data_IF_634105126560
#
_entry.id   IF_634105126560
#
_cell.length_a   1.000
_cell.length_b   1.000
_cell.length_c   1.000
_cell.angle_alpha   90.00
_cell.angle_beta   90.00
_cell.angle_gamma   90.00
#
_symmetry.space_group_name_H-M   'P 1'
#
loop_
_entity.id
_entity.type
_entity.pdbx_description
1 polymer ?
#
# COMPACT_ATOMS: atom_id res chain seq x y z
N UNK A 1 -64.69 39.03 31.99
CA UNK A 1 -63.43 39.14 31.12
C UNK A 1 -63.59 37.60 30.20
N UNK A 2 -63.52 38.36 28.62
CA UNK A 2 -63.66 37.38 27.86
C UNK A 2 -62.05 37.67 27.26
N UNK A 3 -61.13 36.46 27.02
CA UNK A 3 -60.25 35.96 26.47
C UNK A 3 -60.81 35.87 25.34
N UNK A 4 -60.08 36.04 24.07
CA UNK A 4 -60.23 35.44 22.65
C UNK A 4 -59.36 35.11 22.09
N UNK A 5 -59.79 33.42 21.85
CA UNK A 5 -58.57 32.67 21.32
C UNK A 5 -58.40 32.95 19.52
N UNK A 6 -57.14 33.36 19.42
CA UNK A 6 -56.86 33.62 17.50
C UNK A 6 -56.12 31.74 17.11
N UNK A 7 -57.00 30.98 16.30
CA UNK A 7 -56.72 30.37 15.43
C UNK A 7 -56.28 30.38 14.42
N UNK A 8 -54.70 30.12 14.15
CA UNK A 8 -53.63 30.32 13.31
C UNK A 8 -53.65 29.14 12.30
N UNK A 9 -54.13 28.71 11.40
CA UNK A 9 -53.91 28.09 10.19
C UNK A 9 -52.66 28.23 9.42
N UNK A 10 -51.69 27.26 9.94
CA UNK A 10 -50.30 27.25 8.87
C UNK A 10 -50.84 25.82 8.00
N UNK A 11 -51.00 26.70 7.01
CA UNK A 11 -50.54 25.45 5.79
C UNK A 11 -48.93 25.08 5.46
N UNK A 12 -48.70 23.95 5.69
CA UNK A 12 -47.35 23.52 5.41
C UNK A 12 -47.29 22.93 4.09
N UNK A 13 -46.63 23.21 3.50
CA UNK A 13 -46.30 23.00 1.84
C UNK A 13 -45.15 22.19 2.02
N UNK A 14 -45.54 20.94 1.74
CA UNK A 14 -44.66 19.72 1.86
C UNK A 14 -44.10 19.27 0.35
N UNK A 15 -42.81 19.87 0.15
CA UNK A 15 -41.89 19.59 -0.83
C UNK A 15 -41.43 18.01 -0.96
N UNK A 16 -41.79 17.94 -1.30
CA UNK A 16 -41.38 16.14 -1.75
C UNK A 16 -40.23 16.21 -2.45
N UNK A 17 -38.76 16.26 -2.01
CA UNK A 17 -37.98 16.43 -3.08
C UNK A 17 -37.39 14.95 -2.86
N UNK A 18 -37.49 14.54 -4.38
CA UNK A 18 -36.89 12.87 -4.54
C UNK A 18 -35.68 13.58 -4.36
N UNK A 19 -34.83 13.14 -3.92
CA UNK A 19 -33.45 12.90 -3.45
C UNK A 19 -33.22 11.91 -3.85
N UNK A 20 -32.85 11.41 -5.35
CA UNK A 20 -31.38 10.32 -5.52
C UNK A 20 -30.63 10.29 -4.39
N UNK A 21 -30.31 9.61 -3.27
CA UNK A 21 -29.37 9.87 -2.86
C UNK A 21 -28.24 8.37 -2.88
N UNK A 22 -27.28 8.65 -3.52
CA UNK A 22 -26.22 7.49 -3.72
C UNK A 22 -26.18 7.59 -1.97
N UNK A 23 -26.23 6.62 -1.43
CA UNK A 23 -25.52 6.03 -0.32
C UNK A 23 -24.62 6.07 -0.48
N UNK A 24 -23.47 6.54 -0.10
CA UNK A 24 -21.98 6.70 -0.01
C UNK A 24 -22.09 6.20 1.60
N UNK A 25 -22.00 4.84 1.81
CA UNK A 25 -21.63 4.70 3.09
C UNK A 25 -19.89 5.23 3.61
N UNK A 26 -19.80 5.66 3.88
CA UNK A 26 -18.48 6.30 4.48
C UNK A 26 -18.07 4.99 5.52
N UNK A 27 -17.21 4.16 5.12
CA UNK A 27 -16.24 3.21 5.67
C UNK A 27 -15.38 4.00 6.67
N UNK A 28 -16.16 4.81 7.57
CA UNK A 28 -15.09 5.24 8.72
C UNK A 28 -14.61 4.30 9.78
N UNK A 29 -13.27 3.55 9.32
CA UNK A 29 -12.89 2.35 10.33
C UNK A 29 -11.97 2.83 10.63
N UNK A 30 -11.22 3.10 11.55
CA UNK A 30 -9.79 3.41 12.53
C UNK A 30 -9.43 2.33 11.42
N UNK A 31 -7.52 2.73 10.98
CA UNK A 31 -6.73 1.93 10.46
C UNK A 31 -5.74 1.09 11.05
N UNK A 32 -6.23 -0.15 11.33
CA UNK A 32 -5.49 -0.92 12.23
C UNK A 32 -6.17 -1.90 11.45
N UNK A 33 -4.95 -3.24 10.74
CA UNK A 33 -5.81 -4.20 10.43
C UNK A 33 -5.96 -5.56 11.22
N UNK A 34 -6.48 -6.15 11.01
CA UNK A 34 -5.80 -8.24 10.63
C UNK A 34 -6.98 -9.13 11.18
N UNK A 35 -6.87 -10.10 10.38
CA UNK A 35 -7.67 -11.24 10.18
C UNK A 35 -7.65 -12.26 9.49
N UNK A 36 -8.25 -13.38 10.14
CA UNK A 36 -8.38 -14.53 8.62
C UNK A 36 -9.63 -14.58 8.51
N UNK A 37 -9.76 -14.63 7.40
CA UNK A 37 -11.11 -15.11 6.51
C UNK A 37 -11.00 -16.48 6.26
N UNK A 38 -12.21 -17.44 6.15
CA UNK A 38 -11.92 -18.45 6.15
C UNK A 38 -11.62 -19.53 7.38
N UNK A 39 -10.63 -20.18 6.03
CA UNK A 39 -9.32 -20.87 6.47
C UNK A 39 -8.14 -20.38 6.42
N UNK A 40 -7.12 -20.47 8.03
CA UNK A 40 -6.41 -19.46 7.41
C UNK A 40 -4.74 -20.15 6.30
N UNK A 41 -5.29 -19.55 5.68
CA UNK A 41 -4.28 -19.88 4.00
C UNK A 41 -2.94 -19.46 4.00
N UNK A 42 -2.14 -18.98 5.19
CA UNK A 42 -0.94 -18.51 5.53
C UNK A 42 -0.07 -19.58 5.50
N UNK A 43 1.15 -19.24 4.54
CA UNK A 43 2.03 -20.70 4.76
C UNK A 43 3.15 -19.87 4.69
N UNK A 44 4.31 -21.04 4.66
CA UNK A 44 5.49 -20.81 4.95
C UNK A 44 6.06 -20.58 3.70
N UNK A 45 6.87 -20.04 3.19
CA UNK A 45 7.81 -19.65 1.70
C UNK A 45 8.17 -20.81 1.13
N UNK A 46 8.95 -21.94 2.17
CA UNK A 46 9.84 -23.22 1.98
C UNK A 46 8.59 -24.25 1.65
N UNK A 47 7.54 -24.27 1.80
CA UNK A 47 6.15 -24.85 1.78
C UNK A 47 5.13 -24.83 0.81
N UNK A 48 4.94 -23.59 0.61
CA UNK A 48 3.58 -22.86 -0.46
C UNK A 48 4.00 -23.86 -1.57
N UNK A 49 3.33 -24.50 -2.21
CA UNK A 49 3.16 -25.52 -3.52
C UNK A 49 3.56 -24.01 -5.08
N UNK A 50 3.71 -22.90 -5.21
CA UNK A 50 3.52 -22.19 -6.19
C UNK A 50 5.40 -22.29 -6.05
N UNK A 51 6.21 -22.66 -7.29
CA UNK A 51 7.13 -21.98 -7.24
C UNK A 51 7.89 -20.31 -7.10
N UNK A 52 6.68 -20.13 -8.39
CA UNK A 52 6.81 -18.70 -8.49
C UNK A 52 6.39 -17.69 -7.66
N UNK A 53 5.60 -17.86 -6.73
CA UNK A 53 5.40 -17.26 -5.30
C UNK A 53 6.51 -17.37 -4.44
N UNK A 54 7.40 -18.61 -4.49
CA UNK A 54 8.17 -19.04 -3.30
C UNK A 54 9.34 -18.03 -3.85
N UNK A 55 9.53 -17.76 -5.33
CA UNK A 55 10.91 -17.14 -5.40
C UNK A 55 10.43 -15.68 -5.38
N UNK A 56 9.52 -14.92 -5.59
CA UNK A 56 8.95 -13.90 -5.96
C UNK A 56 9.60 -13.48 -4.14
N UNK A 57 8.82 -14.28 -3.11
CA UNK A 57 9.07 -14.33 -1.73
C UNK A 57 10.51 -14.00 -0.99
N UNK A 58 11.22 -14.87 -1.88
CA UNK A 58 12.51 -14.46 -1.86
C UNK A 58 13.67 -13.23 -2.46
N UNK A 59 12.88 -13.14 -3.54
CA UNK A 59 14.28 -12.01 -4.45
C UNK A 59 13.04 -10.55 -4.02
N UNK A 60 11.66 -10.21 -4.21
CA UNK A 60 11.25 -9.36 -4.19
C UNK A 60 10.63 -8.60 -2.91
N UNK A 61 10.64 -9.45 -1.91
CA UNK A 61 9.53 -9.32 -1.00
C UNK A 61 10.31 -8.55 0.20
N UNK A 62 10.46 -7.24 1.18
CA UNK A 62 11.29 -6.48 1.71
C UNK A 62 10.74 -6.62 3.21
N UNK A 63 11.34 -6.71 4.35
CA UNK A 63 11.14 -6.80 5.37
C UNK A 63 11.66 -5.10 6.12
N UNK A 64 10.66 -4.86 7.13
CA UNK A 64 10.70 -3.16 7.68
C UNK A 64 11.36 -3.47 8.76
N UNK A 65 12.40 -3.42 8.72
CA UNK A 65 13.13 -3.99 10.46
C UNK A 65 13.26 -2.79 11.13
N UNK A 66 12.82 -2.13 12.50
CA UNK A 66 13.76 -1.10 13.14
C UNK A 66 15.40 -1.81 13.59
N UNK A 67 15.94 -0.50 13.22
CA UNK A 67 17.51 -0.72 12.99
C UNK A 67 18.34 -1.52 14.46
N UNK A 68 17.52 -0.96 15.54
CA UNK A 68 17.93 -1.36 16.16
C UNK A 68 17.53 -2.85 16.87
N UNK A 69 16.93 -3.41 15.81
CA UNK A 69 16.37 -5.05 16.18
C UNK A 69 17.49 -6.20 15.32
N UNK A 70 18.50 -5.64 14.65
CA UNK A 70 19.43 -5.74 13.34
C UNK A 70 20.44 -5.36 14.29
N UNK A 71 21.74 -6.64 13.72
CA UNK A 71 23.07 -6.25 14.03
C UNK A 71 23.82 -6.76 13.45
N UNK A 72 24.63 -6.80 12.43
CA UNK A 72 26.18 -7.41 11.68
C UNK A 72 26.90 -8.05 12.17
N UNK A 73 27.04 -9.04 12.13
CA UNK A 73 28.15 -10.09 12.61
C UNK A 73 29.18 -10.26 12.02
N UNK A 74 30.40 -10.80 12.57
CA UNK A 74 32.14 -10.51 12.43
C UNK A 74 32.17 -11.32 10.64
N UNK A 75 31.57 -12.11 10.44
CA UNK A 75 31.48 -13.26 9.15
C UNK A 75 30.88 -12.07 8.25
N UNK A 76 29.93 -11.18 8.23
CA UNK A 76 28.73 -10.65 6.83
C UNK A 76 27.43 -11.56 6.95
N UNK A 77 27.04 -11.90 8.23
CA UNK A 77 26.10 -12.33 8.20
C UNK A 77 25.02 -11.48 9.64
N UNK A 78 23.91 -11.49 9.43
CA UNK A 78 23.15 -10.29 9.92
C UNK A 78 22.16 -11.18 11.46
N UNK A 79 22.30 -11.24 12.50
CA UNK A 79 21.25 -11.61 13.59
C UNK A 79 20.35 -10.52 13.87
N UNK A 80 19.05 -10.99 14.43
CA UNK A 80 17.50 -10.48 15.15
C UNK A 80 17.77 -10.42 15.99
N UNK A 81 17.17 -9.00 16.81
CA UNK A 81 16.30 -9.21 17.99
C UNK A 81 15.24 -9.57 17.89
N UNK A 82 14.54 -10.43 18.31
CA UNK A 82 13.26 -11.20 18.23
C UNK A 82 12.51 -11.55 19.42
N UNK A 83 11.69 -11.97 19.61
CA UNK A 83 10.27 -12.22 20.58
C UNK A 83 9.49 -13.26 19.67
N UNK A 84 9.38 -14.32 20.49
CA UNK A 84 8.15 -15.15 19.63
C UNK A 84 7.02 -14.46 19.37
N UNK A 85 6.14 -14.74 18.49
CA UNK A 85 4.58 -14.39 18.59
C UNK A 85 3.69 -14.27 20.22
N UNK A 86 3.57 -15.61 20.37
CA UNK A 86 2.85 -15.97 21.31
C UNK A 86 3.22 -15.59 22.75
N UNK A 87 4.42 -14.71 22.99
CA UNK A 87 4.96 -13.96 24.14
C UNK A 87 4.40 -12.71 23.66
N UNK A 88 5.26 -12.28 22.17
CA UNK A 88 4.72 -10.76 22.37
C UNK A 88 3.13 -10.44 22.11
N UNK A 89 2.21 -11.03 21.91
CA UNK A 89 0.63 -11.22 21.49
C UNK A 89 -0.10 -12.07 23.27
N UNK A 90 0.59 -12.59 23.93
CA UNK A 90 0.03 -13.29 24.68
C UNK A 90 -1.30 -14.14 24.16
N UNK A 91 -0.60 -14.90 22.73
CA UNK A 91 -1.26 -16.47 22.24
C UNK A 91 -1.59 -17.63 23.14
N UNK A 92 -2.51 -18.54 22.98
CA UNK A 92 -2.58 -19.91 23.07
C UNK A 92 -1.98 -20.41 22.54
N UNK A 93 -1.16 -21.58 23.26
CA UNK A 93 -0.56 -22.21 22.96
C UNK A 93 -0.14 -23.10 21.82
N UNK A 94 -1.29 -23.20 21.24
CA UNK A 94 -1.99 -24.26 20.05
C UNK A 94 -2.41 -23.36 18.81
N UNK A 95 -2.14 -21.57 18.98
CA UNK A 95 -1.96 -20.55 17.94
C UNK A 95 -1.41 -20.77 17.19
N UNK A 96 -1.72 -21.16 15.17
CA UNK A 96 -0.70 -21.21 14.10
C UNK A 96 0.59 -19.96 14.67
N UNK A 97 1.79 -20.15 14.35
CA UNK A 97 3.26 -19.47 14.30
C UNK A 97 3.64 -19.24 15.42
N UNK A 98 2.88 -19.19 16.28
CA UNK A 98 2.97 -18.73 17.51
C UNK A 98 4.80 -18.54 18.22
N UNK A 99 5.34 -19.99 17.89
CA UNK A 99 6.69 -20.05 18.61
C UNK A 99 7.53 -19.02 17.58
N UNK A 100 7.34 -18.71 16.35
CA UNK A 100 8.29 -18.28 15.59
C UNK A 100 8.60 -16.84 16.20
N UNK A 101 9.75 -15.98 15.35
CA UNK A 101 10.72 -15.13 16.09
C UNK A 101 9.41 -13.97 15.36
N UNK A 102 9.95 -12.60 15.66
CA UNK A 102 8.90 -11.30 15.16
C UNK A 102 10.22 -10.08 15.07
N UNK A 103 10.15 -9.85 14.17
CA UNK A 103 11.05 -8.57 14.19
C UNK A 103 10.05 -7.22 12.92
N UNK A 104 10.12 -7.57 12.58
CA UNK A 104 9.26 -6.79 10.80
C UNK A 104 8.27 -5.22 11.47
N UNK A 105 7.95 -4.76 11.57
CA UNK A 105 7.00 -3.34 11.76
C UNK A 105 6.04 -3.15 10.68
N UNK A 106 6.65 -3.62 9.24
CA UNK A 106 6.16 -2.92 8.04
C UNK A 106 6.54 -4.06 7.13
N UNK A 107 5.87 -4.17 6.22
CA UNK A 107 6.20 -5.06 4.50
C UNK A 107 6.67 -4.29 3.85
N UNK A 108 7.27 -4.16 2.47
CA UNK A 108 7.91 -4.22 1.31
C UNK A 108 7.71 -4.56 0.47
N UNK A 109 7.98 -4.03 -1.01
CA UNK A 109 8.47 -4.92 -2.35
C UNK A 109 8.94 -3.86 -3.21
N UNK A 110 10.16 -4.78 -3.46
CA UNK A 110 10.98 -4.08 -4.55
C UNK A 110 10.50 -3.68 -6.02
N UNK A 111 10.58 -2.72 -6.25
CA UNK A 111 9.58 -2.38 -7.63
C UNK A 111 10.95 -1.91 -8.98
N UNK A 112 11.91 -1.62 -8.27
CA UNK A 112 13.33 -0.96 -9.13
C UNK A 112 14.30 -1.30 -8.54
N UNK A 113 15.36 -1.09 -9.32
CA UNK A 113 16.91 -2.02 -8.60
C UNK A 113 17.26 -1.18 -7.39
N UNK A 114 16.83 0.06 -7.19
CA UNK A 114 16.93 0.42 -5.80
C UNK A 114 15.64 1.14 -5.36
N UNK A 115 14.49 0.74 -5.60
CA UNK A 115 13.21 1.30 -5.26
C UNK A 115 12.32 0.05 -4.53
N UNK A 116 11.98 0.62 -3.13
CA UNK A 116 11.34 -0.29 -2.25
C UNK A 116 9.80 0.54 -1.91
N UNK A 117 8.81 -0.02 -2.16
CA UNK A 117 7.36 0.31 -2.01
C UNK A 117 6.71 -0.36 -0.96
N UNK A 118 6.20 0.28 0.08
CA UNK A 118 5.24 0.40 1.45
C UNK A 118 4.46 0.98 1.53
N UNK A 119 3.49 0.92 2.58
CA UNK A 119 2.69 2.00 3.38
C UNK A 119 3.16 3.34 3.16
N UNK A 120 2.51 4.02 3.16
CA UNK A 120 2.91 5.56 3.67
C UNK A 120 2.94 5.75 5.21
N UNK A 121 1.88 5.48 5.48
CA UNK A 121 1.69 5.31 7.18
C UNK A 121 2.43 4.71 7.96
N UNK A 122 3.56 3.48 7.48
CA UNK A 122 5.14 3.03 8.02
C UNK A 122 6.29 4.12 8.18
N UNK A 123 6.38 5.21 7.23
CA UNK A 123 7.47 5.94 7.09
C UNK A 123 6.62 7.51 7.75
N UNK A 124 6.93 7.66 8.82
CA UNK A 124 6.48 9.22 9.42
C UNK A 124 7.74 9.65 10.30
N UNK A 125 7.04 10.82 11.04
CA UNK A 125 7.82 11.81 11.90
C UNK A 125 8.89 10.95 13.46
N UNK A 126 7.83 9.71 13.58
CA UNK A 126 8.45 9.02 14.90
C UNK A 126 9.22 7.83 14.14
N UNK A 127 8.58 7.66 12.74
CA UNK A 127 9.42 6.21 12.31
C UNK A 127 9.81 6.79 10.56
N UNK A 128 10.98 8.09 10.61
CA UNK A 128 11.49 7.98 9.59
C UNK A 128 12.33 7.08 8.36
N UNK A 129 12.17 6.69 7.36
CA UNK A 129 12.87 5.92 6.62
C UNK A 129 14.17 5.59 6.93
N UNK A 130 14.74 6.19 7.35
CA UNK A 130 16.40 5.43 8.44
C UNK A 130 16.15 5.10 9.56
N UNK A 131 15.45 5.00 10.56
CA UNK A 131 14.98 3.86 11.42
C UNK A 131 14.76 2.87 11.08
N UNK A 132 14.90 2.83 9.94
CA UNK A 132 14.69 0.53 9.11
C UNK A 132 16.27 0.55 8.33
N UNK A 133 16.24 -0.86 8.86
CA UNK A 133 16.93 -1.76 8.04
C UNK A 133 15.39 -2.43 7.02
N UNK A 134 16.07 -2.43 5.82
CA UNK A 134 14.48 -2.85 4.59
C UNK A 134 16.02 -4.59 4.04
N UNK A 135 15.23 -5.50 4.93
CA UNK A 135 16.21 -6.22 4.93
C UNK A 135 15.30 -7.92 4.11
N UNK A 136 16.08 -8.28 3.20
CA UNK A 136 15.27 -9.72 1.94
C UNK A 136 16.09 -10.79 3.30
N UNK A 137 14.81 -11.96 2.24
CA UNK A 137 15.75 -13.30 3.04
C UNK A 137 15.05 -13.48 4.31
N UNK A 138 14.24 -12.25 5.09
CA UNK A 138 13.70 -12.89 6.36
C UNK A 138 12.58 -13.97 6.35
N UNK A 139 12.53 -15.27 5.79
CA UNK A 139 11.32 -16.01 6.05
C UNK A 139 12.31 -17.52 6.70
N UNK A 140 11.46 -18.64 6.80
CA UNK A 140 11.90 -19.92 6.93
C UNK A 140 12.47 -20.41 5.77
N UNK A 141 13.90 -20.90 5.55
CA UNK A 141 14.16 -21.97 4.20
C UNK A 141 14.00 -23.53 4.93
N UNK A 142 13.58 -23.67 6.02
CA UNK A 142 13.09 -25.54 6.54
C UNK A 142 12.26 -24.97 8.09
N UNK A 143 11.43 -26.18 8.71
CA UNK A 143 11.30 -25.91 9.80
C UNK A 143 11.68 -25.53 10.94
N UNK A 144 11.20 -24.18 11.88
CA UNK A 144 11.95 -23.74 12.50
C UNK A 144 13.38 -23.00 12.05
N UNK A 145 13.83 -23.14 11.18
CA UNK A 145 15.19 -22.11 10.98
C UNK A 145 14.73 -21.11 9.62
N UNK A 146 15.15 -19.84 10.23
CA UNK A 146 15.43 -18.65 9.05
C UNK A 146 16.52 -19.05 8.06
N UNK A 147 16.09 -18.01 7.20
CA UNK A 147 17.13 -18.42 5.86
C UNK A 147 18.38 -17.25 6.58
N UNK A 148 19.36 -17.10 6.14
CA UNK A 148 20.57 -16.65 6.71
C UNK A 148 20.52 -15.19 5.75
N UNK A 149 20.53 -14.48 6.56
CA UNK A 149 20.47 -12.54 6.10
C UNK A 149 22.28 -12.23 6.13
N UNK A 150 22.52 -11.93 5.23
CA UNK A 150 23.87 -11.68 4.54
C UNK A 150 23.92 -9.78 4.49
N UNK A 151 25.32 -9.71 3.94
CA UNK A 151 25.25 -7.98 3.64
C UNK A 151 24.57 -7.37 2.47
N UNK A 152 24.71 -9.00 1.78
CA UNK A 152 23.52 -8.31 0.39
C UNK A 152 22.46 -8.55 0.59
N UNK A 153 21.79 -8.94 1.70
CA UNK A 153 20.28 -8.89 2.01
C UNK A 153 19.61 -7.69 2.91
N UNK A 154 20.91 -6.71 3.50
CA UNK A 154 20.42 -5.67 4.34
C UNK A 154 20.68 -4.28 3.75
N UNK A 155 19.55 -3.13 3.53
CA UNK A 155 20.05 -1.77 3.02
C UNK A 155 19.09 -0.85 3.96
N UNK A 156 19.75 0.13 3.56
CA UNK A 156 19.49 1.30 4.21
C UNK A 156 18.23 2.22 3.45
N UNK A 157 17.66 3.62 4.20
CA UNK A 157 17.15 4.41 3.50
C UNK A 157 18.36 5.30 2.66
N UNK A 158 17.97 5.83 1.52
CA UNK A 158 18.74 6.77 0.83
C UNK A 158 17.85 8.20 1.11
N UNK A 159 16.80 8.03 0.61
CA UNK A 159 15.74 8.99 0.78
C UNK A 159 14.38 8.41 -0.01
N UNK A 160 13.00 9.36 0.68
CA UNK A 160 11.57 9.12 0.64
C UNK A 160 11.65 9.91 -1.30
N UNK A 161 11.20 8.84 -1.95
CA UNK A 161 10.95 9.12 -3.50
C UNK A 161 9.78 9.99 -3.38
N UNK A 162 8.70 9.17 -3.25
CA UNK A 162 7.46 9.67 -3.07
C UNK A 162 6.22 9.10 -2.00
N UNK A 163 5.97 10.49 -1.40
CA UNK A 163 5.44 9.50 -0.29
C UNK A 163 3.47 10.57 -0.53
N UNK A 164 2.38 9.73 -0.36
CA UNK A 164 1.55 10.17 0.42
C UNK A 164 1.03 9.11 1.35
N UNK A 165 0.55 9.86 2.35
CA UNK A 165 -0.57 9.17 3.66
C UNK A 165 -1.79 9.65 4.14
N UNK A 166 -2.51 8.69 4.31
CA UNK A 166 -4.30 8.77 4.56
C UNK A 166 -4.35 10.14 5.33
N UNK A 167 -5.38 11.05 5.09
CA UNK A 167 -5.36 12.11 5.37
C UNK A 167 -6.85 12.07 5.79
N UNK A 168 -7.77 12.64 7.09
CA UNK A 168 -9.54 13.15 7.16
C UNK A 168 -10.03 11.54 6.74
N UNK A 169 -9.48 10.50 7.10
CA UNK A 169 -10.13 9.37 7.58
C UNK A 169 -10.59 8.28 6.28
N UNK A 170 -9.44 9.06 4.64
CA UNK A 170 -9.41 8.30 4.08
C UNK A 170 -8.60 7.18 4.02
N UNK A 171 -8.76 6.14 3.25
CA UNK A 171 -7.58 4.67 3.01
C UNK A 171 -6.72 5.41 1.78
N UNK A 172 -6.82 6.25 1.22
CA UNK A 172 -6.09 6.63 -0.07
C UNK A 172 -6.01 8.23 0.30
N UNK A 173 -4.65 8.27 -0.45
CA UNK A 173 -3.51 7.58 -1.14
C UNK A 173 -2.70 7.39 0.09
N UNK A 174 -2.36 6.16 0.07
CA UNK A 174 -1.36 5.59 1.32
C UNK A 174 -0.12 4.78 1.08
N UNK A 175 0.87 5.29 0.56
CA UNK A 175 2.05 4.80 0.11
C UNK A 175 3.22 5.68 0.01
N UNK A 176 4.89 4.76 0.39
CA UNK A 176 6.11 5.67 0.18
C UNK A 176 6.61 4.33 -0.80
N UNK A 177 7.56 5.26 -1.30
CA UNK A 177 8.57 4.73 -2.28
C UNK A 177 9.91 5.39 -1.84
N UNK A 178 10.80 4.32 -1.32
CA UNK A 178 12.12 4.52 -0.87
C UNK A 178 12.58 4.46 -2.04
N UNK A 179 13.71 4.84 -1.64
CA UNK A 179 15.62 4.42 -2.61
C UNK A 179 16.47 3.61 -1.48
N UNK A 180 16.69 2.94 -2.09
CA UNK A 180 18.04 2.42 -0.63
C UNK A 180 19.00 2.97 -1.33
N UNK A 181 20.04 2.58 -0.32
CA UNK A 181 21.35 3.44 -0.17
C UNK A 181 22.25 2.45 -1.55
N UNK A 182 21.91 1.74 -1.92
CA UNK A 182 22.40 1.31 -2.80
C UNK A 182 21.43 0.57 -3.88
N UNK A 183 21.66 0.68 -5.42
CA UNK A 183 21.15 -1.31 -5.89
C UNK A 183 21.33 -2.37 -5.67
N UNK A 184 20.10 -2.96 -5.85
CA UNK A 184 20.12 -4.87 -5.23
C UNK A 184 20.91 -5.28 -5.60
N UNK A 185 21.56 -6.28 -4.87
CA UNK A 185 22.77 -7.73 -5.46
C UNK A 185 22.31 -8.71 -5.71
N UNK A 186 22.80 -9.89 -6.30
CA UNK A 186 22.80 -11.25 -5.91
C UNK A 186 21.71 -11.38 -6.55
N UNK A 187 20.46 -12.32 -5.74
CA UNK A 187 19.34 -12.83 -6.33
C UNK A 187 18.23 -11.67 -6.42
N UNK A 188 18.39 -10.76 -5.76
CA UNK A 188 17.04 -9.51 -5.85
C UNK A 188 16.40 -9.23 -6.96
N UNK A 189 15.28 -9.09 -7.13
CA UNK A 189 14.75 -8.89 -8.50
C UNK A 189 13.48 -7.49 -8.14
N UNK A 190 13.28 -7.10 -8.75
CA UNK A 190 12.23 -6.41 -9.01
C UNK A 190 10.88 -7.55 -9.04
N UNK A 191 9.49 -6.85 -8.80
CA UNK A 191 8.25 -7.43 -8.79
C UNK A 191 7.93 -7.25 -9.54
N UNK A 192 7.47 -8.07 -10.84
CA UNK A 192 7.10 -7.48 -12.20
C UNK A 192 5.36 -6.94 -11.84
N UNK A 193 5.23 -5.66 -12.35
CA UNK A 193 3.91 -4.83 -12.39
C UNK A 193 3.01 -4.88 -12.79
N UNK A 194 1.93 -5.31 -12.25
CA UNK A 194 0.66 -5.12 -13.27
C UNK A 194 -0.16 -4.09 -14.13
N UNK A 195 -0.38 -3.96 -15.47
CA UNK A 195 -0.49 -2.60 -16.06
C UNK A 195 -1.72 -2.14 -15.37
N UNK A 196 -2.28 -1.33 -15.71
CA UNK A 196 -3.21 -0.29 -14.94
C UNK A 196 -5.00 -1.06 -15.67
N UNK A 197 -4.78 -2.01 -15.54
CA UNK A 197 -6.39 -1.93 -15.71
C UNK A 197 -7.33 -3.03 -14.27
N UNK A 198 -8.33 -2.67 -14.29
CA UNK A 198 -9.00 -2.78 -13.16
C UNK A 198 -8.93 -4.91 -13.28
N UNK A 199 -8.68 -5.22 -11.77
CA UNK A 199 -9.25 -6.38 -11.12
C UNK A 199 -10.59 -6.79 -11.47
N UNK A 200 -10.78 -7.89 -12.09
CA UNK A 200 -12.03 -8.85 -12.01
C UNK A 200 -12.53 -8.56 -10.65
N UNK A 201 -13.84 -8.95 -10.19
CA UNK A 201 -14.44 -9.14 -9.08
C UNK A 201 -13.93 -10.81 -8.77
N UNK A 202 -13.98 -11.25 -7.28
CA UNK A 202 -13.23 -12.34 -7.30
C UNK A 202 -12.69 -13.06 -8.26
N UNK A 203 -11.48 -12.20 -9.05
CA UNK A 203 -10.16 -12.37 -9.01
C UNK A 203 -9.38 -12.77 -8.01
N UNK A 204 -8.48 -13.88 -8.66
CA UNK A 204 -7.97 -14.91 -7.21
C UNK A 204 -6.75 -13.62 -7.49
N UNK A 205 -5.79 -13.80 -5.73
CA UNK A 205 -4.85 -12.99 -4.99
C UNK A 205 -3.86 -13.66 -4.31
N UNK A 206 -3.14 -13.37 -4.37
CA UNK A 206 -1.99 -13.71 -3.54
C UNK A 206 -1.18 -12.52 -2.75
N UNK A 207 -1.17 -12.79 -1.23
CA UNK A 207 -0.33 -11.68 -0.09
C UNK A 207 1.04 -12.36 -0.16
N UNK A 208 1.81 -11.58 0.04
CA UNK A 208 3.44 -11.83 0.65
C UNK A 208 3.71 -10.70 1.47
N UNK A 209 3.71 -11.45 2.97
CA UNK A 209 4.53 -9.95 4.13
C UNK A 209 4.86 -10.46 4.98
N UNK A 210 4.90 -9.73 6.04
CA UNK A 210 5.81 -10.11 7.37
C UNK A 210 4.44 -9.27 8.86
N UNK A 211 3.25 -9.92 8.21
CA UNK A 211 2.17 -10.07 9.33
C UNK A 211 2.68 -10.53 10.80
N UNK A 212 2.27 -9.66 11.70
CA UNK A 212 2.31 -9.62 12.72
C UNK A 212 3.90 -9.25 12.90
N UNK A 213 5.22 -9.01 12.44
CA UNK A 213 6.29 -9.11 12.29
C UNK A 213 6.87 -10.43 12.06
N UNK A 214 5.92 -11.93 11.94
CA UNK A 214 6.43 -12.80 12.03
C UNK A 214 7.33 -13.03 10.33
N UNK A 215 8.54 -13.94 10.08
CA UNK A 215 8.92 -14.12 8.95
C UNK A 215 7.82 -13.93 7.95
N UNK A 216 8.31 -14.14 6.17
CA UNK A 216 7.56 -13.60 5.40
C UNK A 216 6.50 -15.44 5.19
N UNK A 217 5.45 -14.88 4.85
CA UNK A 217 4.36 -15.77 4.75
C UNK A 217 3.31 -15.64 3.75
N UNK A 218 3.26 -16.84 2.63
CA UNK A 218 2.78 -16.60 1.26
C UNK A 218 1.31 -16.54 1.99
N UNK A 219 0.35 -16.00 1.83
CA UNK A 219 -1.71 -16.17 1.64
C UNK A 219 -1.68 -16.24 0.59
N UNK A 220 -2.33 -17.33 0.02
CA UNK A 220 -2.94 -17.90 -1.72
C UNK A 220 -4.28 -17.69 -1.50
N UNK A 221 -5.12 -17.92 -0.80
CA UNK A 221 -6.52 -18.47 -0.55
C UNK A 221 -7.46 -17.11 -1.12
N UNK A 222 -6.84 -15.84 -1.43
CA UNK A 222 -7.63 -14.38 -0.94
C UNK A 222 -8.03 -14.45 -2.85
N UNK A 223 -9.09 -13.69 -2.77
CA UNK A 223 -9.42 -13.06 -3.70
C UNK A 223 -10.30 -11.58 -3.68
N UNK A 224 -10.74 -11.00 -4.92
CA UNK A 224 -11.23 -9.25 -4.96
C UNK A 224 -12.43 -9.57 -4.91
N UNK A 225 -12.57 -8.88 -3.38
CA UNK A 225 -14.23 -8.93 -3.24
C UNK A 225 -15.17 -7.36 -3.62
N UNK A 226 -14.45 -6.40 -3.73
CA UNK A 226 -14.57 -5.15 -4.49
C UNK A 226 -13.68 -4.71 -5.17
N UNK A 227 -13.25 -4.78 -6.87
CA UNK A 227 -12.51 -4.05 -7.39
C UNK A 227 -12.14 -3.00 -7.71
N UNK A 228 -13.31 -1.68 -7.34
CA UNK A 228 -13.62 -0.29 -7.47
C UNK A 228 -13.28 -0.26 -9.00
N UNK A 229 -13.65 -0.91 -9.72
CA UNK A 229 -13.02 -0.47 -11.60
C UNK A 229 -13.34 0.61 -12.06
N UNK A 230 -14.26 1.89 -11.49
CA UNK A 230 -14.44 3.42 -12.06
C UNK A 230 -13.15 4.12 -11.00
N UNK A 231 -12.51 3.93 -10.39
CA UNK A 231 -11.79 4.65 -9.81
C UNK A 231 -10.28 4.55 -9.83
N UNK A 232 -9.88 2.77 -9.33
CA UNK A 232 -8.38 2.10 -9.51
C UNK A 232 -8.07 2.60 -8.39
N UNK A 233 -8.14 3.23 -7.33
CA UNK A 233 -7.88 3.88 -5.85
C UNK A 233 -7.29 2.96 -4.92
N UNK A 234 -8.38 2.11 -4.77
CA UNK A 234 -7.69 0.76 -3.84
C UNK A 234 -8.91 -0.03 -4.54
N UNK A 235 -8.54 -1.55 -3.74
CA UNK A 235 -9.80 -2.69 -4.16
C UNK A 235 -9.41 -3.29 -2.96
N UNK A 236 -10.68 -3.88 -2.39
CA UNK A 236 -11.03 -4.62 -1.11
C UNK A 236 -10.86 -6.42 -1.56
N UNK A 237 -10.30 -7.01 -0.81
CA UNK A 237 -10.06 -8.39 -0.26
C UNK A 237 -10.12 -9.14 0.82
N UNK A 238 -10.50 -10.19 0.61
CA UNK A 238 -10.45 -11.28 1.88
C UNK A 238 -9.30 -11.99 2.17
N UNK A 239 -7.87 -11.35 1.81
CA UNK A 239 -6.61 -11.60 2.02
C UNK A 239 -6.30 -11.86 3.82
N UNK A 240 -5.45 -12.90 4.24
CA UNK A 240 -5.34 -13.16 5.27
C UNK A 240 -4.35 -11.98 6.13
N UNK A 241 -4.67 -11.21 6.94
CA UNK A 241 -4.05 -9.99 7.40
C UNK A 241 -3.96 -9.83 8.27
N UNK A 242 -2.58 -8.78 9.28
CA UNK A 242 -2.05 -8.79 10.30
C UNK A 242 -1.25 -7.39 10.77
N UNK A 243 -1.38 -6.73 11.77
CA UNK A 243 -0.36 -5.80 11.85
C UNK A 243 1.24 -6.16 11.58
N UNK A 244 1.44 -5.27 10.85
CA UNK A 244 2.92 -5.94 10.10
C UNK A 244 2.62 -5.82 8.86
N UNK A 245 1.56 -6.35 8.43
CA UNK A 245 1.16 -6.46 6.68
C UNK A 245 0.88 -5.55 5.63
N UNK A 246 1.10 -4.06 6.46
CA UNK A 246 1.10 -3.12 5.78
C UNK A 246 2.25 -2.43 5.01
N UNK A 247 2.24 -2.67 3.56
CA UNK A 247 3.16 -2.63 2.43
C UNK A 247 3.12 -3.45 2.00
N UNK A 248 2.81 -4.88 2.03
CA UNK A 248 2.62 -6.50 1.75
C UNK A 248 2.07 -6.39 0.06
N UNK A 249 2.94 -6.97 -0.28
CA UNK A 249 2.63 -6.96 -2.14
C UNK A 249 1.60 -7.93 -2.12
N UNK A 250 0.22 -7.16 -2.58
CA UNK A 250 -0.42 -8.26 -3.43
C UNK A 250 -0.53 -8.62 -4.95
N UNK A 251 -0.75 -9.77 -5.34
CA UNK A 251 -0.47 -10.28 -6.85
C UNK A 251 -1.72 -10.72 -6.81
N UNK A 252 -1.71 -10.30 -8.62
CA UNK A 252 -2.59 -11.17 -9.52
C UNK A 252 -2.21 -12.65 -9.83
N UNK A 253 -3.59 -13.20 -10.41
CA UNK A 253 -3.18 -14.20 -10.79
C UNK A 253 -2.20 -14.79 -12.03
N UNK A 254 -1.74 -13.96 -12.52
CA UNK A 254 -0.36 -13.89 -13.43
C UNK A 254 0.76 -13.55 -12.85
N UNK A 255 1.10 -13.83 -11.15
CA UNK A 255 2.00 -13.43 -10.48
C UNK A 255 2.80 -11.71 -10.67
N UNK A 256 1.78 -10.99 -11.27
CA UNK A 256 1.95 -9.26 -11.38
C UNK A 256 1.80 -8.90 -9.79
N UNK A 257 2.45 -8.09 -9.21
CA UNK A 257 1.97 -6.77 -8.25
C UNK A 257 0.81 -6.18 -8.53
N UNK A 258 0.29 -6.14 -8.05
CA UNK A 258 -1.43 -5.46 -8.34
C UNK A 258 -1.69 -4.31 -6.91
N UNK A 259 -1.11 -4.11 -6.19
CA UNK A 259 -1.12 -2.92 -5.24
C UNK A 259 -0.52 -3.98 -3.74
N UNK A 260 -0.40 -2.54 -2.79
CA UNK A 260 -0.01 -3.30 -1.41
C UNK A 260 -0.79 -2.69 -0.68
N UNK A 261 -1.20 -4.01 0.44
CA UNK A 261 -1.94 -3.71 1.66
C UNK A 261 -1.77 -2.45 2.42
N UNK A 262 -3.08 -1.83 2.93
CA UNK A 262 -2.73 -0.51 3.42
C UNK A 262 -3.36 -0.66 4.89
N UNK A 263 -3.95 -1.23 4.92
CA UNK A 263 -5.12 -1.55 6.16
C UNK A 263 -6.50 -2.48 5.73
N UNK A 264 -7.10 -2.92 6.78
CA UNK A 264 -8.40 -3.89 7.01
C UNK A 264 -8.98 -3.79 8.05
N UNK A 265 -9.82 -5.55 8.52
CA UNK A 265 -10.40 -5.48 9.91
C UNK A 265 -9.74 -5.45 10.73
N UNK A 266 -10.42 -5.21 12.10
CA UNK A 266 -9.32 -5.27 13.54
C UNK A 266 -10.54 -5.96 14.59
N UNK A 267 -10.16 -6.69 15.68
CA UNK A 267 -8.77 -6.90 16.04
C UNK A 267 -7.76 -7.90 15.39
N UNK A 268 -6.96 -7.82 15.06
CA UNK A 268 -6.00 -9.58 14.64
C UNK A 268 -6.14 -10.50 15.59
N UNK A 269 -6.42 -10.40 17.08
CA UNK A 269 -6.34 -11.11 18.16
C UNK A 269 -7.48 -10.71 19.23
N UNK A 270 -8.53 -11.58 19.59
CA UNK A 270 -9.57 -11.71 20.54
C UNK A 270 -9.39 -12.92 21.82
N UNK A 271 -9.90 -12.26 22.98
CA UNK A 271 -9.60 -13.26 24.07
C UNK A 271 -10.95 -13.65 23.99
N UNK A 272 -11.30 -15.16 23.86
CA UNK A 272 -12.42 -15.72 24.07
C UNK A 272 -13.28 -15.68 25.24
N UNK A 273 -14.58 -16.18 25.47
CA UNK A 273 -14.82 -16.08 26.53
C UNK A 273 -14.54 -17.23 27.33
N UNK A 274 -13.86 -17.54 28.45
CA UNK A 274 -13.62 -17.99 29.35
C UNK A 274 -11.81 -18.95 29.17
N UNK A 275 -11.21 -18.19 28.09
CA UNK A 275 -9.89 -17.88 27.93
C UNK A 275 -9.54 -16.97 28.61
N UNK A 276 -7.60 -17.09 28.73
CA UNK A 276 -6.84 -16.31 29.39
C UNK A 276 -5.72 -15.86 28.49
N UNK A 277 -5.96 -16.35 26.93
CA UNK A 277 -4.88 -16.15 26.05
C UNK A 277 -5.46 -15.48 24.67
N UNK A 278 -4.56 -14.96 24.10
CA UNK A 278 -5.49 -14.44 22.22
C UNK A 278 -5.41 -15.36 21.48
N UNK A 279 -6.89 -15.46 20.79
CA UNK A 279 -6.98 -16.14 19.46
C UNK A 279 -6.84 -15.06 18.57
N UNK A 280 -6.83 -16.02 17.07
CA UNK A 280 -6.73 -15.33 15.86
C UNK A 280 -8.28 -15.03 15.55
N UNK A 281 -8.32 -13.83 15.05
CA UNK A 281 -10.04 -13.27 14.62
C UNK A 281 -10.06 -13.91 13.51
N UNK A 282 -11.53 -14.39 13.52
CA UNK A 282 -11.78 -15.66 12.09
C UNK A 282 -13.13 -15.02 11.80
N UNK A 283 -13.32 -14.11 10.36
CA UNK A 283 -14.34 -13.51 9.42
C UNK A 283 -15.06 -14.54 8.92
N UNK A 284 -15.81 -14.43 7.92
CA UNK A 284 -16.04 -15.35 7.06
C UNK A 284 -16.10 -14.23 6.03
N UNK A 285 -16.06 -15.19 4.34
CA UNK A 285 -15.43 -15.01 3.32
C UNK A 285 -16.27 -13.74 2.90
N UNK A 286 -17.63 -13.45 2.68
CA UNK A 286 -18.07 -12.59 2.75
C UNK A 286 -18.15 -11.46 3.40
N UNK A 287 -17.26 -11.03 4.44
CA UNK A 287 -17.17 -10.12 5.35
C UNK A 287 -16.06 -9.66 4.91
N UNK A 288 -14.98 -9.79 4.10
CA UNK A 288 -14.04 -9.26 3.40
C UNK A 288 -13.84 -7.50 3.87
N UNK A 289 -12.65 -7.16 3.75
CA UNK A 289 -12.42 -6.11 4.50
C UNK A 289 -10.87 -5.50 4.79
N UNK A 290 -10.39 -6.66 4.12
CA UNK A 290 -8.51 -5.33 3.60
C UNK A 290 -8.64 -4.94 2.22
N UNK A 291 -8.29 -4.03 2.48
CA UNK A 291 -7.66 -3.14 1.94
C UNK A 291 -6.42 -2.46 1.12
N UNK A 292 -6.32 -2.56 -0.30
CA UNK A 292 -5.11 -2.96 -1.16
C UNK A 292 -5.07 -1.46 -1.68
N UNK A 293 -4.23 -0.62 -1.83
CA UNK A 293 -3.68 0.12 -2.33
C UNK A 293 -3.85 0.24 -4.05
N UNK A 294 -4.10 0.28 -4.99
CA UNK A 294 -3.54 -0.01 -6.25
C UNK A 294 -2.22 0.43 -6.79
N UNK A 295 -1.45 -0.54 -7.62
CA UNK A 295 -0.44 -0.05 -8.00
C UNK A 295 -0.22 1.33 -9.41
N UNK A 296 -1.45 1.01 -9.85
CA UNK A 296 -1.56 2.31 -10.80
C UNK A 296 -1.54 3.78 -10.21
N UNK A 297 -2.00 3.98 -9.20
CA UNK A 297 -1.88 5.11 -8.56
C UNK A 297 -0.42 5.30 -8.16
N UNK A 298 0.24 4.13 -7.50
CA UNK A 298 1.83 4.15 -6.77
C UNK A 298 2.37 5.09 -7.86
N UNK A 299 2.48 4.24 -9.29
CA UNK A 299 3.32 4.40 -9.93
C UNK A 299 2.78 5.89 -10.80
N UNK A 300 1.49 6.00 -10.78
CA UNK A 300 1.35 7.75 -11.89
C UNK A 300 1.72 8.96 -9.97
N UNK A 301 1.66 8.37 -9.15
CA UNK A 301 1.88 9.08 -8.09
C UNK A 301 4.10 9.40 -8.02
N UNK A 302 4.50 8.81 -8.00
CA UNK A 302 5.73 8.41 -8.27
C UNK A 302 6.29 9.27 -9.87
N UNK A 303 5.99 9.13 -10.64
CA UNK A 303 6.35 9.78 -11.85
C UNK A 303 5.85 11.29 -11.89
N UNK A 304 4.20 11.78 -11.10
CA UNK A 304 4.27 12.88 -11.13
C UNK A 304 5.48 13.88 -9.98
N UNK A 305 6.07 13.21 -9.28
CA UNK A 305 6.59 13.36 -8.40
C UNK A 305 7.94 13.72 -8.76
N UNK A 306 7.88 13.23 -10.49
CA UNK A 306 9.69 13.80 -11.04
C UNK A 306 10.60 12.67 -11.38
N UNK A 307 9.97 11.26 -11.02
CA UNK A 307 10.95 9.98 -11.71
C UNK A 307 10.59 10.04 -12.88
N UNK A 308 12.01 9.37 -13.50
CA UNK A 308 11.69 9.68 -14.96
C UNK A 308 12.43 8.04 -15.06
N UNK A 309 12.10 6.81 -14.85
CA UNK A 309 12.28 5.93 -15.70
C UNK A 309 11.37 5.56 -15.87
N UNK A 310 11.65 5.07 -17.58
CA UNK A 310 11.12 5.05 -18.49
C UNK A 310 10.27 3.46 -18.59
N UNK A 311 11.26 2.53 -17.88
CA UNK A 311 10.42 1.22 -17.84
C UNK A 311 9.37 1.28 -16.73
N UNK A 312 8.83 1.89 -15.66
CA UNK A 312 8.10 2.25 -14.51
C UNK A 312 7.00 3.32 -15.09
N UNK A 313 7.83 4.66 -15.52
CA UNK A 313 6.98 5.76 -16.33
C UNK A 313 6.55 5.71 -17.59
N UNK A 314 6.92 5.02 -18.52
CA UNK A 314 7.03 5.26 -19.82
C UNK A 314 7.76 6.47 -20.68
N UNK A 315 7.63 6.35 -21.86
CA UNK A 315 7.87 7.65 -22.44
C UNK A 315 7.49 8.97 -21.74
N UNK A 316 8.27 9.76 -21.33
CA UNK A 316 7.76 11.60 -21.07
C UNK A 316 6.96 11.97 -22.55
N UNK A 317 5.24 12.03 -21.99
CA UNK A 317 4.85 12.64 -23.25
C UNK A 317 5.75 14.39 -23.41
N UNK A 318 5.69 14.82 -24.60
CA UNK A 318 6.32 16.13 -24.94
C UNK A 318 5.41 17.30 -24.51
N UNK A 319 6.52 18.33 -24.09
CA UNK A 319 6.20 19.69 -22.78
C UNK A 319 4.53 19.54 -23.06
N UNK A 320 4.02 20.12 -22.54
CA UNK A 320 2.13 20.90 -22.96
C UNK A 320 1.33 19.78 -22.56
N UNK A 321 1.40 18.29 -22.16
CA UNK A 321 0.01 17.61 -21.74
C UNK A 321 0.88 16.92 -20.93
N UNK A 322 -0.32 16.52 -19.39
CA UNK A 322 0.07 16.19 -18.21
C UNK A 322 0.39 14.30 -18.79
N UNK A 323 1.51 13.85 -17.80
CA UNK A 323 1.76 12.64 -17.94
C UNK A 323 0.73 11.70 -17.91
N UNK A 324 0.07 10.88 -19.01
CA UNK A 324 -0.82 10.23 -18.26
C UNK A 324 -0.10 8.53 -18.61
N UNK A 325 -0.19 7.57 -17.77
CA UNK A 325 0.57 6.79 -17.67
C UNK A 325 -0.56 6.03 -18.88
N UNK A 326 0.33 5.54 -19.74
CA UNK A 326 -0.35 4.82 -21.41
C UNK A 326 0.31 3.27 -21.21
N UNK A 327 -0.31 2.98 -20.61
CA UNK A 327 -0.97 1.35 -20.27
C UNK A 327 -0.08 0.56 -21.90
N UNK A 328 0.83 -0.09 -22.18
CA UNK A 328 1.40 -0.86 -23.15
C UNK A 328 0.07 -1.55 -23.32
N UNK A 329 -0.58 -1.69 -24.65
CA UNK A 329 -1.58 -2.64 -25.50
C UNK A 329 -1.28 -3.62 -25.91
N UNK A 330 -1.43 -4.74 -25.27
CA UNK A 330 -1.17 -6.06 -25.06
C UNK A 330 -2.31 -6.58 -26.52
N UNK A 331 -1.61 -6.11 -27.81
CA UNK A 331 -2.31 -7.03 -28.84
C UNK A 331 -2.07 -8.35 -29.05
N UNK A 332 -3.45 -8.97 -28.22
CA UNK A 332 -3.79 -10.35 -28.13
C UNK A 332 -4.22 -10.83 -29.80
N UNK A 333 -3.39 -10.65 -30.69
CA UNK A 333 -3.48 -11.40 -32.31
C UNK A 333 -2.24 -11.95 -32.80
N UNK A 334 -1.95 -12.89 -32.60
CA UNK A 334 -0.96 -13.28 -33.76
C UNK A 334 -1.13 -13.28 -34.69
N UNK A 335 -0.58 -12.10 -35.77
CA UNK A 335 -0.33 -11.91 -37.47
C UNK A 335 1.08 -11.37 -38.07
N UNK A 336 1.78 -12.27 -38.22
CA UNK A 336 2.86 -11.61 -39.58
C UNK A 336 2.54 -10.34 -39.79
N UNK A 337 3.16 -9.52 -39.81
CA UNK A 337 2.91 -8.05 -40.61
C UNK A 337 3.84 -7.06 -40.14
N UNK A 338 4.78 -6.76 -40.84
CA UNK A 338 5.57 -5.59 -40.42
C UNK A 338 5.26 -4.57 -41.45
N UNK A 339 4.88 -3.60 -41.16
CA UNK A 339 4.48 -2.07 -41.94
C UNK A 339 4.63 -1.31 -41.23
N UNK A 340 6.19 -0.81 -41.47
CA UNK A 340 6.95 0.82 -40.44
C UNK A 340 5.64 1.90 -40.92
N UNK A 341 5.14 2.04 -39.83
CA UNK A 341 4.38 3.56 -39.84
C UNK A 341 5.23 4.63 -39.79
N UNK A 342 5.05 5.37 -40.71
CA UNK A 342 5.94 6.36 -41.50
C UNK A 342 5.74 7.79 -40.22
N UNK A 343 6.79 8.21 -39.53
CA UNK A 343 6.91 9.22 -38.34
C UNK A 343 6.01 10.30 -38.92
N UNK A 344 4.99 11.14 -38.03
CA UNK A 344 4.24 12.16 -38.28
C UNK A 344 5.34 13.17 -37.80
N UNK A 345 5.60 14.51 -38.61
CA UNK A 345 6.98 15.36 -38.19
C UNK A 345 5.72 16.16 -37.39
N UNK A 346 6.09 16.98 -36.41
CA UNK A 346 5.06 17.94 -35.55
C UNK A 346 5.73 19.72 -36.58
N UNK A 347 5.39 19.37 -37.63
CA UNK A 347 5.12 21.38 -38.01
C UNK A 347 5.28 22.14 -37.25
N UNK A 348 5.84 22.67 -36.60
CA UNK A 348 5.44 24.16 -36.08
C UNK A 348 5.16 25.23 -36.59
N UNK A 349 3.83 25.92 -36.29
CA UNK A 349 3.05 26.81 -37.00
C UNK A 349 3.10 28.26 -35.77
N UNK A 350 4.03 28.81 -36.29
CA UNK A 350 4.24 30.72 -35.70
C UNK A 350 3.12 30.93 -36.44
N UNK A 351 2.28 31.07 -35.37
CA UNK A 351 0.97 32.06 -35.28
C UNK A 351 1.54 33.40 -34.48
N UNK A 352 1.79 34.47 -34.83
CA UNK A 352 2.32 36.11 -34.17
C UNK A 352 0.38 36.79 -33.98
N UNK A 353 0.59 37.54 -32.76
CA UNK A 353 -0.65 38.44 -32.24
C UNK A 353 -1.74 38.72 -31.84
N UNK A 354 -1.54 39.39 -30.80
CA UNK A 354 -2.29 40.21 -30.05
C UNK A 354 -2.46 40.66 -28.60
N UNK A 355 -2.03 41.56 -28.67
CA UNK A 355 -1.41 42.56 -26.84
C UNK A 355 -3.44 42.58 -26.65
N UNK A 356 -3.62 42.47 -25.76
CA UNK A 356 -4.12 43.26 -24.41
C UNK A 356 -4.16 43.17 -23.31
N UNK A 357 -3.48 44.48 -23.19
CA UNK A 357 -3.31 45.22 -21.57
C UNK A 357 -4.64 45.11 -20.79
N UNK A 358 -4.77 45.03 -19.69
CA UNK A 358 -5.23 45.31 -18.39
C UNK A 358 -5.14 45.21 -17.12
N UNK A 359 -4.92 46.26 -16.65
CA UNK A 359 -3.96 46.88 -15.38
C UNK A 359 -5.10 47.09 -14.46
N UNK A 360 -5.49 46.55 -13.71
CA UNK A 360 -5.96 47.21 -12.35
C UNK A 360 -5.43 46.00 -11.25
N UNK A 361 -4.80 46.39 -10.13
CA UNK A 361 -4.72 47.53 -9.01
C UNK A 361 -4.65 46.53 -7.99
N UNK A 362 -3.41 46.94 -7.00
CA UNK A 362 -2.89 46.42 -5.73
C UNK A 362 -3.76 46.77 -4.46
N UNK A 363 -4.02 46.31 -4.15
CA UNK A 363 -4.48 46.58 -2.70
C UNK A 363 -3.79 45.83 -1.53
N UNK A 364 -2.88 46.30 -0.62
CA UNK A 364 -1.98 45.98 0.35
C UNK A 364 -2.88 46.07 1.72
N UNK A 365 -3.55 45.02 2.53
CA UNK A 365 -3.69 45.58 4.25
C UNK A 365 -2.45 44.94 4.95
N UNK A 366 -1.63 45.88 5.35
CA UNK A 366 -0.77 45.28 6.24
C UNK A 366 -1.50 45.69 7.71
N UNK A 367 -1.66 45.05 7.96
CA UNK A 367 -1.76 44.91 9.81
C UNK A 367 -0.76 44.01 10.70
N UNK A 368 -0.22 44.98 11.53
CA UNK A 368 0.68 45.11 12.34
C UNK A 368 0.22 44.55 13.78
N UNK A 369 0.44 43.61 14.49
CA UNK A 369 0.02 42.88 15.74
C UNK A 369 1.29 42.97 16.15
N UNK A 370 1.61 44.42 17.13
CA UNK A 370 2.87 44.30 18.47
C UNK A 370 2.53 43.18 19.32
N UNK A 371 4.14 42.51 19.64
CA UNK A 371 4.23 41.43 20.99
C UNK A 371 4.22 42.67 22.31
N UNK A 372 3.34 42.64 23.58
CA UNK A 372 4.25 43.15 24.47
C UNK A 372 4.76 41.90 25.41
N UNK A 373 6.22 41.46 25.72
CA UNK A 373 6.15 40.47 27.24
C UNK A 373 5.76 41.23 28.11
N UNK A 374 5.47 39.86 29.31
CA UNK A 374 5.92 40.30 30.47
C UNK A 374 6.19 39.27 31.02
N UNK A 375 7.07 39.22 32.09
CA UNK A 375 7.74 38.30 32.49
C UNK A 375 7.17 38.55 34.07
N UNK A 376 6.65 37.42 34.70
CA UNK A 376 7.30 37.02 36.10
C UNK A 376 7.14 35.43 36.48
#
# INVERSE_FOLDING_TARGET
MRARAYLVLLFGLVVLALGCGSSEEAFAGELTASVVYGADDRAEVFKHPSADLRRIAEESIVALIPSFRISRETDGTHSLFTQSLKDLRGLCADESFGNQPTAASCSGVLIDDDLVLTAGHCIDAQSPCDAYAYVFNYHLDAPERLAVIRDEDVYSCARVVSQRAPEGGNFTPDFAVIQLDRPVEGAHIPASIRPATPLGQQEALAMIGFGSGLPAKIDSGGSVADPRADRLDFFVANVDAFQGHSGSATFDSEDRLAGILIGGRTPDYVVLEGESCGRVSVYDDSQAGEVVHNIALVVAGLCDDGWDDTDLCGPKACEGEPCGFVAPVSDGHGGTGVTAAEGSSCSASTGSTGFASVAVGLLLFVVARRFRRRAA
#
